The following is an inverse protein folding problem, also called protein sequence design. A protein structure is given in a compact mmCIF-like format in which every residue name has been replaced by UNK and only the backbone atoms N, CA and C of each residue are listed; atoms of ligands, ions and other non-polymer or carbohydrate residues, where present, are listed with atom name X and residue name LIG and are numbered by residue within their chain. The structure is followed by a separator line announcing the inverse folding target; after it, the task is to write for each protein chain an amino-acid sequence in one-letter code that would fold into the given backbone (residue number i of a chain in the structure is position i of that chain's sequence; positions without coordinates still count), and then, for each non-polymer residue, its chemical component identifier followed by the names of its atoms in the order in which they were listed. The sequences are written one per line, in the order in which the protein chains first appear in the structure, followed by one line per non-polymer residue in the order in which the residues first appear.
data_IF_689723287044
#
_entry.id   IF_689723287044
#
_cell.length_a   1.000
_cell.length_b   1.000
_cell.length_c   1.000
_cell.angle_alpha   90.00
_cell.angle_beta   90.00
_cell.angle_gamma   90.00
#
_symmetry.space_group_name_H-M   'P 1'
#
loop_
_entity.id
_entity.type
_entity.pdbx_description
1 polymer ?
#
# COMPACT_ATOMS: atom_id res chain seq x y z
N UNK A 1 16.97 6.47 -9.14
CA UNK A 1 16.33 5.48 -7.98
C UNK A 1 16.08 4.04 -8.00
N UNK A 2 16.91 3.49 -7.01
CA UNK A 2 17.15 2.23 -6.58
C UNK A 2 15.83 1.17 -7.11
N UNK A 3 16.12 0.64 -7.78
CA UNK A 3 15.03 -0.08 -8.36
C UNK A 3 15.08 -1.09 -6.90
N UNK A 4 14.32 -1.14 -5.93
CA UNK A 4 13.41 -2.09 -5.23
C UNK A 4 13.08 -3.35 -5.49
N UNK A 5 14.01 -4.19 -5.12
CA UNK A 5 14.10 -5.75 -5.43
C UNK A 5 12.67 -6.11 -4.90
N UNK A 6 11.42 -6.44 -6.05
CA UNK A 6 10.24 -6.78 -5.30
C UNK A 6 10.65 -8.33 -4.45
N UNK A 7 9.74 -8.79 -3.45
CA UNK A 7 9.85 -9.78 -2.55
C UNK A 7 8.28 -10.62 -2.25
N UNK A 8 8.80 -12.20 -2.37
CA UNK A 8 7.69 -13.17 -2.29
C UNK A 8 8.14 -13.54 -0.79
N UNK A 9 6.27 -12.62 -0.24
CA UNK A 9 6.51 -14.15 1.29
C UNK A 9 6.05 -15.44 0.77
N UNK A 10 6.55 -16.20 1.81
CA UNK A 10 5.40 -17.88 2.14
C UNK A 10 5.41 -18.33 3.31
N UNK A 11 4.21 -18.46 3.29
CA UNK A 11 3.80 -18.29 4.98
C UNK A 11 2.38 -20.29 4.53
N UNK A 12 3.66 -21.26 5.40
CA UNK A 12 2.95 -22.53 4.98
C UNK A 12 3.29 -23.42 6.24
N UNK A 13 2.68 -24.06 7.07
CA UNK A 13 2.97 -24.99 8.28
C UNK A 13 3.85 -25.88 7.60
N UNK A 14 3.70 -26.39 6.41
CA UNK A 14 5.14 -27.80 6.18
C UNK A 14 6.28 -27.60 5.76
N UNK A 15 7.28 -27.53 6.07
CA UNK A 15 8.63 -27.34 6.15
C UNK A 15 9.13 -27.34 4.83
N UNK A 16 8.54 -28.49 4.09
CA UNK A 16 9.16 -29.26 2.64
C UNK A 16 8.66 -28.42 1.81
N UNK A 17 7.11 -28.43 2.21
CA UNK A 17 6.16 -27.33 0.84
C UNK A 17 7.08 -25.88 1.22
N UNK A 18 7.41 -25.38 1.79
CA UNK A 18 8.19 -23.83 2.32
C UNK A 18 9.33 -23.88 1.71
N UNK A 19 10.56 -25.18 1.54
CA UNK A 19 11.45 -25.19 1.45
C UNK A 19 11.81 -25.26 -0.38
N UNK A 20 10.67 -26.13 -0.70
CA UNK A 20 10.44 -26.09 -2.46
C UNK A 20 10.03 -24.98 -2.93
N UNK A 21 8.91 -24.32 -2.39
CA UNK A 21 8.18 -23.18 -3.21
C UNK A 21 9.65 -21.88 -3.23
N UNK A 22 10.68 -21.97 -1.76
CA UNK A 22 11.50 -21.13 -1.65
C UNK A 22 12.98 -21.50 -2.33
N UNK A 23 12.89 -22.73 -3.06
CA UNK A 23 14.25 -22.97 -4.18
C UNK A 23 13.33 -22.74 -5.62
N UNK A 24 12.24 -22.96 -5.77
CA UNK A 24 12.09 -22.52 -7.11
C UNK A 24 11.83 -21.05 -6.99
N UNK A 25 10.91 -20.37 -6.52
CA UNK A 25 11.05 -18.66 -6.41
C UNK A 25 12.48 -17.96 -6.58
N UNK A 26 13.54 -18.75 -5.55
CA UNK A 26 14.94 -18.00 -6.07
C UNK A 26 15.42 -18.22 -7.50
N UNK A 27 14.77 -19.94 -8.12
CA UNK A 27 15.59 -19.93 -9.15
C UNK A 27 14.90 -19.13 -10.40
N UNK A 28 13.89 -18.43 -10.36
CA UNK A 28 12.95 -17.96 -10.88
C UNK A 28 13.35 -16.37 -10.99
N UNK A 29 14.73 -16.25 -9.92
CA UNK A 29 15.05 -15.04 -9.75
C UNK A 29 14.72 -13.75 -8.78
N UNK A 30 13.53 -14.48 -7.60
CA UNK A 30 12.96 -13.48 -7.37
C UNK A 30 13.76 -13.66 -5.81
N UNK A 31 13.32 -12.42 -4.71
CA UNK A 31 13.55 -12.65 -3.57
C UNK A 31 12.57 -13.05 -3.01
N UNK A 32 13.27 -14.10 -1.80
CA UNK A 32 12.02 -15.08 -1.26
C UNK A 32 12.07 -15.01 0.40
N UNK A 33 11.44 -14.74 1.28
CA UNK A 33 11.52 -15.40 2.76
C UNK A 33 10.09 -16.27 3.33
N UNK A 34 10.26 -16.96 3.95
CA UNK A 34 9.34 -17.93 4.60
C UNK A 34 9.25 -18.08 6.00
N UNK A 35 7.68 -18.17 6.47
CA UNK A 35 7.37 -18.20 7.79
C UNK A 35 6.50 -19.40 8.06
N UNK A 36 6.35 -19.87 9.00
CA UNK A 36 6.03 -21.30 9.31
C UNK A 36 4.60 -21.12 10.01
N UNK A 37 3.90 -19.84 10.16
CA UNK A 37 3.24 -19.38 11.05
C UNK A 37 2.45 -17.97 10.36
N UNK A 38 1.31 -17.64 10.57
CA UNK A 38 0.97 -16.24 10.23
C UNK A 38 1.27 -15.26 11.08
N UNK A 39 1.36 -15.60 12.76
CA UNK A 39 2.02 -14.64 13.69
C UNK A 39 3.94 -14.76 13.51
N UNK A 40 4.17 -15.32 13.39
CA UNK A 40 5.84 -15.02 12.85
C UNK A 40 5.67 -13.91 11.31
N UNK A 41 5.06 -14.46 11.00
CA UNK A 41 4.66 -13.43 9.34
C UNK A 41 4.28 -11.96 9.94
N UNK A 42 3.58 -11.98 10.66
CA UNK A 42 2.79 -10.46 10.88
C UNK A 42 3.67 -9.78 11.91
N UNK A 43 4.59 -10.57 12.94
CA UNK A 43 5.56 -10.04 13.59
C UNK A 43 6.97 -9.06 12.79
N UNK A 44 7.12 -9.90 11.36
CA UNK A 44 8.02 -9.47 10.76
C UNK A 44 8.44 -8.86 9.58
N UNK A 45 6.58 -8.59 8.99
CA UNK A 45 6.25 -7.85 7.95
C UNK A 45 6.06 -6.37 8.02
N UNK A 46 7.07 -5.68 7.63
CA UNK A 46 7.02 -4.30 7.28
C UNK A 46 6.61 -3.58 5.92
N UNK A 47 5.44 -3.13 6.15
CA UNK A 47 4.45 -2.48 4.55
C UNK A 47 5.25 -1.60 3.77
N UNK A 48 5.60 -0.96 4.59
CA UNK A 48 7.14 -0.21 4.11
C UNK A 48 8.53 -0.57 3.03
N UNK A 49 8.72 -2.44 2.97
CA UNK A 49 9.86 -2.81 2.88
C UNK A 49 9.89 -2.44 1.67
N UNK A 50 8.80 -2.23 0.81
CA UNK A 50 9.01 -2.46 -0.67
C UNK A 50 7.35 -3.35 -1.59
N UNK A 51 7.38 -3.36 -2.58
CA UNK A 51 6.87 -4.00 -3.60
C UNK A 51 6.79 -5.56 -2.93
N UNK A 52 5.69 -6.09 -2.51
CA UNK A 52 5.67 -7.26 -1.99
C UNK A 52 4.23 -8.56 -2.57
N UNK A 53 4.17 -9.78 -2.15
CA UNK A 53 3.32 -10.48 -2.62
C UNK A 53 3.20 -12.01 -1.31
N UNK A 54 2.40 -12.24 -1.42
CA UNK A 54 2.15 -13.32 -0.28
C UNK A 54 1.52 -14.62 -0.79
N UNK A 55 2.53 -15.83 -0.77
CA UNK A 55 2.13 -16.98 -1.13
C UNK A 55 1.11 -17.54 0.50
N UNK A 56 0.19 -17.98 0.57
CA UNK A 56 0.03 -18.18 1.89
C UNK A 56 -0.90 -19.53 1.72
N UNK A 57 -0.97 -20.38 2.27
CA UNK A 57 -1.67 -21.55 2.94
C UNK A 57 -2.84 -21.26 3.40
N UNK A 58 -3.60 -22.34 3.36
CA UNK A 58 -5.08 -21.65 3.29
C UNK A 58 -5.49 -22.23 5.04
N UNK A 59 -4.82 -23.79 5.14
CA UNK A 59 -4.82 -24.14 6.03
C UNK A 59 -3.92 -24.46 7.22
N UNK A 60 -3.65 -22.98 7.82
CA UNK A 60 -2.42 -22.58 8.75
C UNK A 60 -2.63 -23.22 10.07
N UNK A 61 -2.42 -23.59 11.17
CA UNK A 61 -2.65 -23.79 12.32
C UNK A 61 -2.23 -22.26 13.38
N UNK A 62 -3.61 -21.72 14.35
CA UNK A 62 -3.49 -20.84 14.73
C UNK A 62 -4.53 -19.94 14.23
N UNK A 63 -4.11 -18.48 13.50
CA UNK A 63 -4.48 -17.86 12.54
C UNK A 63 -4.27 -18.28 10.95
N UNK A 64 -5.86 -18.42 10.92
CA UNK A 64 -6.28 -19.04 8.98
C UNK A 64 -5.90 -17.89 8.61
N UNK A 65 -5.72 -18.55 6.94
CA UNK A 65 -5.63 -17.85 6.11
C UNK A 65 -6.29 -16.49 5.60
N UNK A 66 -7.45 -16.92 5.64
CA UNK A 66 -8.38 -16.16 5.82
C UNK A 66 -8.65 -14.85 6.60
N UNK A 67 -8.21 -15.07 7.90
CA UNK A 67 -7.91 -13.92 8.99
C UNK A 67 -7.11 -13.45 8.98
N UNK A 68 -5.84 -13.68 8.04
CA UNK A 68 -4.88 -12.85 7.73
C UNK A 68 -4.89 -12.12 6.88
N UNK A 69 -5.83 -12.82 5.63
CA UNK A 69 -6.12 -11.96 4.66
C UNK A 69 -7.22 -10.23 5.33
N UNK A 70 -7.81 -11.36 5.82
CA UNK A 70 -8.43 -9.42 5.98
C UNK A 70 -7.88 -8.34 7.01
N UNK A 71 -6.75 -8.92 7.59
CA UNK A 71 -5.91 -7.38 7.90
C UNK A 71 -4.80 -6.64 7.00
N UNK A 72 -4.43 -7.74 6.11
CA UNK A 72 -3.24 -7.40 4.92
C UNK A 72 -4.11 -7.24 3.70
N UNK A 73 -5.51 -7.28 3.65
CA UNK A 73 -5.74 -7.18 1.76
C UNK A 73 -5.16 -5.87 1.16
N UNK A 74 -5.13 -4.54 2.19
CA UNK A 74 -5.11 -3.35 0.93
C UNK A 74 -3.33 -3.10 1.49
N UNK A 75 -2.84 -3.93 1.81
CA UNK A 75 -1.16 -4.11 2.14
C UNK A 75 -0.81 -4.40 0.91
N UNK A 76 -0.92 -5.71 0.83
CA UNK A 76 -0.19 -7.05 -0.02
C UNK A 76 -1.14 -7.87 -0.16
N UNK A 77 -0.52 -8.05 -1.56
CA UNK A 77 -1.55 -9.14 -2.66
C UNK A 77 -1.07 -10.59 -2.56
N UNK A 78 -2.21 -11.02 -2.23
CA UNK A 78 -2.41 -12.49 -1.53
C UNK A 78 -2.71 -13.42 -2.31
N UNK A 79 -1.96 -14.10 -2.48
CA UNK A 79 -1.95 -15.73 -3.64
C UNK A 79 -2.15 -16.85 -2.43
N UNK A 80 -3.40 -17.61 -2.73
CA UNK A 80 -3.96 -18.58 -2.17
C UNK A 80 -3.22 -19.61 -2.29
N UNK A 81 -2.61 -20.26 -1.51
CA UNK A 81 -2.50 -21.85 -1.86
C UNK A 81 -3.31 -22.87 -1.06
N UNK A 82 -4.08 -24.62 -1.32
CA UNK A 82 -4.69 -25.46 -0.98
C UNK A 82 -4.51 -26.74 -1.24
N UNK A 83 -4.61 -27.85 -0.23
CA UNK A 83 -4.68 -29.35 -0.40
C UNK A 83 -6.02 -29.38 -0.35
N UNK A 84 -6.85 -28.78 0.12
CA UNK A 84 -8.21 -29.28 0.27
C UNK A 84 -8.99 -28.03 0.12
N UNK A 85 -8.48 -27.53 -0.99
CA UNK A 85 -9.67 -26.21 -1.11
C UNK A 85 -11.30 -26.42 -1.99
N UNK A 86 -12.19 -26.15 -0.92
CA UNK A 86 -13.57 -26.43 -0.79
C UNK A 86 -14.06 -24.94 -1.60
N UNK A 87 -15.21 -25.14 -2.57
CA UNK A 87 -15.10 -24.52 -3.31
C UNK A 87 -15.48 -22.81 -2.25
N UNK A 88 -16.44 -23.02 -1.67
CA UNK A 88 -16.52 -21.80 -0.56
C UNK A 88 -15.46 -21.16 0.08
N UNK A 89 -14.34 -21.50 0.01
CA UNK A 89 -13.13 -21.11 1.10
C UNK A 89 -12.59 -19.82 -0.40
N UNK A 90 -12.54 -20.72 -1.65
CA UNK A 90 -11.92 -20.33 -2.68
C UNK A 90 -12.71 -19.39 -3.37
N UNK A 91 -14.22 -18.77 -2.99
CA UNK A 91 -15.03 -17.94 -3.13
C UNK A 91 -14.81 -16.98 -1.81
N UNK A 92 -14.74 -17.26 -1.21
CA UNK A 92 -14.25 -16.50 0.38
C UNK A 92 -12.86 -15.68 0.33
N UNK A 93 -11.74 -16.43 -0.13
CA UNK A 93 -10.82 -15.76 -0.49
C UNK A 93 -10.67 -14.59 -1.55
N UNK A 94 -11.45 -14.94 -2.54
CA UNK A 94 -11.36 -14.17 -4.08
C UNK A 94 -12.33 -12.99 -3.70
N UNK A 95 -13.26 -13.04 -2.89
CA UNK A 95 -14.33 -11.93 -1.80
C UNK A 95 -13.67 -11.12 -1.29
N UNK A 96 -13.01 -11.53 -0.74
CA UNK A 96 -11.57 -10.98 0.02
C UNK A 96 -10.86 -10.43 -0.42
N UNK A 97 -10.66 -10.33 -2.07
CA UNK A 97 -9.90 -9.26 -2.41
C UNK A 97 -7.85 -10.13 -2.94
N UNK A 98 -8.62 -11.59 -2.61
CA UNK A 98 -7.14 -12.53 -3.02
C UNK A 98 -6.74 -12.04 -4.72
N UNK A 99 -5.20 -11.81 -4.74
CA UNK A 99 -4.93 -11.88 -6.06
C UNK A 99 -5.15 -13.03 -6.87
N UNK A 100 -5.14 -14.44 -6.40
CA UNK A 100 -5.34 -15.78 -7.13
C UNK A 100 -5.60 -16.86 -5.90
N UNK A 101 -6.11 -18.09 -6.39
CA UNK A 101 -6.40 -19.11 -5.62
C UNK A 101 -6.13 -20.68 -6.10
N UNK A 102 -4.54 -20.57 -5.67
CA UNK A 102 -4.28 -22.11 -6.41
C UNK A 102 -4.52 -23.82 -5.51
N UNK A 103 -5.19 -24.69 -6.28
CA UNK A 103 -4.97 -25.59 -5.92
C UNK A 103 -3.91 -26.77 -5.74
N UNK A 104 -3.40 -27.00 -4.77
CA UNK A 104 -2.14 -27.78 -4.41
C UNK A 104 -2.64 -29.52 -5.25
N UNK A 105 -1.85 -30.12 -5.65
CA UNK A 105 -0.24 -29.38 -6.32
C UNK A 105 -0.52 -28.59 -7.58
N UNK A 106 0.53 -27.59 -7.78
CA UNK A 106 0.67 -26.57 -8.32
C UNK A 106 1.73 -26.74 -9.43
N UNK A 107 1.71 -26.46 -10.66
CA UNK A 107 2.88 -26.26 -11.51
C UNK A 107 2.91 -25.16 -11.48
N UNK A 108 5.21 -25.06 -11.44
CA UNK A 108 5.77 -24.73 -11.97
C UNK A 108 5.67 -22.88 -12.62
N UNK A 109 4.99 -23.01 -13.68
CA UNK A 109 4.40 -22.16 -14.42
C UNK A 109 3.34 -22.10 -13.63
N UNK A 110 1.82 -22.35 -13.49
CA UNK A 110 0.79 -21.51 -13.20
C UNK A 110 1.42 -20.99 -11.67
N UNK A 111 2.01 -21.14 -10.85
CA UNK A 111 2.40 -20.61 -9.36
C UNK A 111 3.14 -19.07 -10.15
N UNK A 112 4.57 -19.49 -10.72
CA UNK A 112 5.25 -18.18 -11.10
C UNK A 112 4.26 -16.80 -12.16
N UNK A 113 3.68 -17.66 -13.05
CA UNK A 113 2.49 -16.28 -13.55
C UNK A 113 1.60 -15.72 -12.93
N UNK A 114 1.17 -16.31 -11.60
CA UNK A 114 0.24 -15.76 -10.30
C UNK A 114 1.38 -14.57 -9.45
N UNK A 115 2.50 -15.46 -8.95
CA UNK A 115 3.05 -14.17 -8.58
C UNK A 115 3.80 -13.34 -9.21
N UNK A 116 3.76 -13.47 -10.54
CA UNK A 116 4.12 -12.33 -11.62
C UNK A 116 3.25 -11.15 -11.76
N UNK A 117 1.99 -11.57 -11.71
CA UNK A 117 0.70 -10.71 -11.27
C UNK A 117 0.36 -10.43 -10.30
N UNK A 118 0.60 -10.61 -9.49
CA UNK A 118 0.67 -10.41 -7.69
C UNK A 118 1.97 -9.27 -7.75
N UNK A 119 2.98 -9.28 -7.89
CA UNK A 119 3.68 -8.40 -7.92
C UNK A 119 3.79 -6.96 -8.70
N UNK A 120 3.17 -7.42 -10.06
CA UNK A 120 2.60 -6.20 -11.08
C UNK A 120 1.82 -5.24 -9.92
N UNK A 121 0.86 -5.98 -9.68
CA UNK A 121 -0.41 -5.69 -7.96
C UNK A 121 0.42 -4.63 -7.26
N UNK A 122 1.28 -5.30 -6.66
CA UNK A 122 2.22 -4.71 -5.25
C UNK A 122 3.08 -3.28 -5.90
N UNK A 123 3.74 -3.78 -7.36
CA UNK A 123 4.39 -2.13 -7.10
C UNK A 123 3.25 -1.41 -7.72
N UNK A 124 2.16 -1.53 -7.83
CA UNK A 124 1.21 -0.42 -8.43
C UNK A 124 0.68 -0.07 -6.60
N UNK A 125 0.22 -0.68 -5.92
CA UNK A 125 0.21 -0.57 -4.65
C UNK A 125 1.04 0.34 -3.58
N UNK A 126 2.27 0.22 -3.73
CA UNK A 126 3.48 0.40 -3.38
C UNK A 126 3.93 2.03 -3.78
N UNK A 127 3.72 2.44 -4.77
CA UNK A 127 4.40 3.12 -5.83
C UNK A 127 2.91 4.20 -4.94
N UNK A 128 1.70 3.74 -5.35
CA UNK A 128 0.51 4.88 -4.86
C UNK A 128 0.84 5.05 -3.37
N UNK A 129 0.91 4.15 -2.45
CA UNK A 129 1.63 4.44 -0.73
C UNK A 129 2.39 5.51 -0.61
N UNK A 130 3.67 5.06 -1.60
CA UNK A 130 4.70 6.11 -1.65
C UNK A 130 4.45 7.50 -1.61
N UNK A 131 3.90 7.21 -2.83
CA UNK A 131 3.55 9.09 -3.34
C UNK A 131 2.41 9.84 -2.34
N UNK A 132 1.73 9.47 -1.89
CA UNK A 132 0.93 9.64 -0.58
C UNK A 132 1.63 9.99 0.43
N UNK A 133 2.18 9.16 0.98
CA UNK A 133 3.28 9.67 2.48
C UNK A 133 3.81 10.82 1.74
N UNK A 134 4.70 10.45 1.00
CA UNK A 134 5.44 11.82 0.32
C UNK A 134 4.77 13.41 0.20
N UNK A 135 3.40 12.88 -0.40
CA UNK A 135 2.85 14.25 -0.02
C UNK A 135 2.10 14.86 1.19
N UNK A 136 1.71 14.01 1.99
CA UNK A 136 1.39 13.78 3.37
C UNK A 136 2.76 14.33 4.27
N UNK A 137 3.98 13.90 3.73
CA UNK A 137 5.16 14.78 4.50
C UNK A 137 5.38 15.87 4.48
N UNK A 138 4.89 16.13 3.04
CA UNK A 138 5.43 17.95 2.85
C UNK A 138 4.10 18.52 3.32
N UNK A 139 2.56 18.07 3.57
CA UNK A 139 2.10 19.34 4.16
C UNK A 139 2.18 18.90 5.28
N UNK A 140 2.59 17.81 6.26
CA UNK A 140 3.27 18.11 7.71
C UNK A 140 4.27 19.47 7.54
N UNK A 141 5.36 19.56 6.83
CA UNK A 141 5.94 20.68 6.52
C UNK A 141 5.52 22.43 6.62
N UNK A 142 4.59 22.10 6.03
CA UNK A 142 3.74 23.66 6.42
C UNK A 142 3.21 23.87 8.22
N UNK A 143 3.91 25.17 7.97
CA UNK A 143 3.30 26.19 9.41
C UNK A 143 1.78 26.40 9.14
N UNK A 144 1.26 26.72 10.29
CA UNK A 144 -0.08 26.48 10.77
C UNK A 144 -0.80 27.58 9.27
N UNK A 145 0.09 28.91 9.49
CA UNK A 145 -0.20 30.14 8.48
C UNK A 145 -0.15 29.61 7.03
N UNK A 146 0.77 28.73 6.66
CA UNK A 146 1.08 28.01 5.09
C UNK A 146 -0.40 27.31 5.26
N UNK A 147 -0.69 26.58 6.52
CA UNK A 147 -1.68 25.51 5.65
C UNK A 147 -3.21 26.26 5.64
N UNK A 148 -3.39 27.34 6.41
CA UNK A 148 -4.88 28.09 6.14
C UNK A 148 -4.83 29.01 4.92
N UNK A 149 -3.57 29.42 4.40
CA UNK A 149 -3.49 29.76 3.02
C UNK A 149 -3.66 28.40 2.04
N UNK A 150 -2.98 27.35 2.43
CA UNK A 150 -3.40 26.21 1.09
C UNK A 150 -4.56 26.33 0.76
N UNK A 151 -5.76 26.09 1.99
CA UNK A 151 -6.81 25.54 1.98
C UNK A 151 -7.63 26.61 1.16
N UNK A 152 -7.70 27.85 1.53
CA UNK A 152 -8.21 28.46 1.04
C UNK A 152 -8.26 28.87 -0.37
N UNK A 153 -6.57 28.60 -0.77
CA UNK A 153 -6.03 28.81 -2.06
C UNK A 153 -6.68 27.78 -2.86
N UNK A 154 -6.90 26.38 -2.26
CA UNK A 154 -7.22 24.88 -3.37
C UNK A 154 -8.81 25.54 -3.25
N UNK A 155 -9.31 25.87 -2.36
CA UNK A 155 -10.98 26.34 -2.58
C UNK A 155 -11.26 27.33 -3.69
N UNK A 156 -10.25 27.87 -4.22
CA UNK A 156 -10.32 29.74 -5.32
C UNK A 156 -10.29 30.39 -5.20
N UNK A 157 -9.80 30.63 -3.44
CA UNK A 157 -9.91 32.33 -3.22
C UNK A 157 -8.80 32.97 -4.08
N UNK A 158 -8.74 34.32 -4.34
CA UNK A 158 -7.89 35.11 -4.84
C UNK A 158 -7.03 35.85 -4.18
N UNK A 159 -5.79 35.34 -3.92
CA UNK A 159 -4.54 36.54 -3.11
C UNK A 159 -5.66 37.49 -1.89
N UNK A 160 -6.25 38.66 -2.57
CA UNK A 160 -7.37 39.62 -1.86
C UNK A 160 -8.34 39.25 -0.80
N UNK A 161 -8.87 37.75 -1.35
CA UNK A 161 -9.96 37.25 -0.99
C UNK A 161 -9.29 36.34 0.27
N UNK A 162 -7.93 35.94 0.06
CA UNK A 162 -7.71 35.18 1.29
C UNK A 162 -6.72 36.17 2.46
N UNK A 163 -6.78 37.12 2.13
CA UNK A 163 -6.01 38.19 2.81
C UNK A 163 -7.15 38.90 4.02
N UNK A 164 -7.97 39.33 3.10
CA UNK A 164 -9.02 39.95 3.89
C UNK A 164 -10.20 38.22 4.78
N UNK A 165 -9.99 37.45 4.26
CA UNK A 165 -10.77 36.20 5.07
C UNK A 165 -9.50 35.39 6.39
N UNK A 166 -8.79 36.30 6.41
CA UNK A 166 -7.13 35.59 6.79
C UNK A 166 -6.65 36.78 7.96
N UNK A 167 -7.12 38.28 8.12
CA UNK A 167 -6.65 39.43 8.27
C UNK A 167 -5.29 40.21 7.94
N UNK A 168 -4.87 39.35 6.86
CA UNK A 168 -3.47 39.66 6.79
C UNK A 168 -3.76 41.00 5.09
N UNK A 169 -1.70 41.06 5.26
CA UNK A 169 -2.03 42.28 3.81
C UNK A 169 -1.81 41.06 2.67
N UNK A 170 -2.30 41.62 1.82
CA UNK A 170 -2.38 40.45 0.49
C UNK A 170 -0.89 40.33 0.08
N UNK A 171 0.50 40.92 0.26
CA UNK A 171 1.79 40.73 -0.37
C UNK A 171 2.12 39.72 0.77
N UNK A 172 1.62 39.41 2.48
CA UNK A 172 2.22 38.72 3.15
C UNK A 172 1.40 37.64 2.54
N UNK A 173 0.38 37.31 2.15
CA UNK A 173 -0.31 36.02 1.77
C UNK A 173 0.23 35.73 0.29
N UNK A 174 1.22 36.64 -0.77
CA UNK A 174 1.39 36.28 -1.86
C UNK A 174 3.04 35.48 -1.20
N UNK A 175 3.30 35.59 -0.42
CA UNK A 175 5.02 35.08 0.12
C UNK A 175 4.03 33.96 0.73
N UNK A 176 3.02 33.75 1.96
CA UNK A 176 2.94 32.35 2.21
C UNK A 176 2.38 31.24 1.21
N UNK A 177 1.84 32.09 -0.06
CA UNK A 177 1.45 30.86 -1.17
C UNK A 177 2.60 30.54 -1.93
N UNK A 178 3.53 31.41 -2.06
CA UNK A 178 4.80 30.78 -2.97
C UNK A 178 5.59 29.96 -1.98
N UNK A 179 5.68 29.91 -0.92
CA UNK A 179 6.59 28.96 0.25
C UNK A 179 5.44 27.51 0.11
N UNK A 180 4.11 27.73 -0.21
CA UNK A 180 3.02 26.84 -0.23
C UNK A 180 3.57 26.19 -1.54
N UNK A 181 3.67 26.60 -2.39
CA UNK A 181 3.50 25.98 -3.30
C UNK A 181 5.13 24.98 -4.02
N UNK A 182 6.27 25.60 -3.05
CA UNK A 182 7.92 25.47 -2.89
C UNK A 182 8.05 24.09 -1.85
N UNK A 183 6.99 24.40 -0.60
CA UNK A 183 7.61 22.67 0.13
C UNK A 183 6.40 21.46 -0.49
N UNK A 184 4.69 22.08 -1.38
CA UNK A 184 4.09 20.93 -1.87
C UNK A 184 4.79 20.69 -3.17
N UNK A 185 5.77 21.11 -3.40
CA UNK A 185 6.70 21.04 -4.25
C UNK A 185 5.63 21.07 -5.95
N UNK A 186 4.46 21.82 -5.82
CA UNK A 186 3.58 22.44 -7.13
C UNK A 186 4.02 23.18 -8.32
N UNK A 187 4.35 23.20 -9.06
CA UNK A 187 4.90 24.13 -10.55
C UNK A 187 3.21 25.05 -10.94
N UNK A 188 2.19 24.39 -10.47
CA UNK A 188 0.60 25.20 -10.36
C UNK A 188 -0.29 25.39 -9.80
N UNK A 189 -1.41 25.47 -9.09
CA UNK A 189 -2.48 25.80 -8.92
C UNK A 189 -3.20 24.55 -9.21
N UNK A 190 -3.15 23.78 -9.86
CA UNK A 190 -4.16 22.48 -10.35
C UNK A 190 -3.69 21.46 -9.80
N UNK A 191 -2.15 21.68 -9.80
CA UNK A 191 -1.14 20.53 -9.43
C UNK A 191 -1.63 20.63 -7.69
N UNK A 192 -1.47 21.92 -7.38
CA UNK A 192 -1.59 22.54 -5.39
C UNK A 192 -2.97 21.46 -5.45
N UNK A 193 -3.81 21.65 -6.12
CA UNK A 193 -5.33 21.34 -5.86
C UNK A 193 -5.32 19.25 -5.91
N UNK A 194 -4.72 19.02 -7.07
CA UNK A 194 -4.72 17.43 -7.05
C UNK A 194 -3.63 17.08 -5.84
N UNK A 195 -2.70 17.59 -5.37
CA UNK A 195 -1.78 17.03 -4.40
C UNK A 195 -2.89 17.21 -2.88
N UNK A 196 -3.53 18.48 -2.96
CA UNK A 196 -4.29 18.39 -1.63
C UNK A 196 -5.35 17.64 -1.29
N UNK A 197 -5.89 17.14 -2.73
CA UNK A 197 -7.04 16.27 -2.61
C UNK A 197 -7.09 15.13 -2.14
N UNK A 198 -5.40 14.39 -3.16
CA UNK A 198 -4.65 12.94 -2.68
C UNK A 198 -4.29 13.02 -1.22
N UNK A 199 -3.91 13.90 -0.33
CA UNK A 199 -3.59 13.85 0.88
C UNK A 199 -4.99 13.78 1.77
N UNK A 200 -6.12 14.68 1.64
CA UNK A 200 -7.56 14.56 2.18
C UNK A 200 -8.23 13.04 2.05
N UNK A 201 -7.91 12.65 0.83
CA UNK A 201 -8.27 11.15 0.41
C UNK A 201 -7.99 10.11 1.32
N UNK A 202 -6.49 10.15 1.67
CA UNK A 202 -5.47 9.15 2.51
C UNK A 202 -6.11 9.55 3.66
N UNK A 203 -6.33 10.70 4.58
CA UNK A 203 -6.67 11.06 5.50
C UNK A 203 -7.53 10.36 6.32
N UNK A 204 -8.85 10.25 5.05
CA UNK A 204 -10.37 9.74 5.27
C UNK A 204 -10.25 8.13 5.49
N UNK A 205 -9.46 7.56 4.56
CA UNK A 205 -9.12 6.06 4.99
C UNK A 205 -8.46 5.50 5.94
N UNK A 206 -7.37 6.46 6.47
CA UNK A 206 -6.74 6.24 7.67
C UNK A 206 -7.73 5.68 9.34
N UNK A 207 -8.39 6.77 9.11
CA UNK A 207 -9.69 7.18 10.22
C UNK A 207 -10.44 5.90 10.38
N UNK A 208 -10.94 5.33 9.30
CA UNK A 208 -12.02 3.97 9.04
C UNK A 208 -11.13 3.11 9.62
N UNK A 209 -9.44 2.95 9.55
CA UNK A 209 -8.98 1.69 9.45
C UNK A 209 -8.81 1.61 10.91
N UNK A 210 -8.81 2.41 12.41
CA UNK A 210 -8.65 2.76 13.09
C UNK A 210 -9.77 2.31 14.67
N UNK A 211 -10.90 2.19 13.73
CA UNK A 211 -12.11 1.45 14.66
C UNK A 211 -12.50 0.42 14.05
N UNK A 212 -11.68 -0.57 13.86
CA UNK A 212 -12.03 -2.03 13.70
C UNK A 212 -11.55 -2.81 14.47
#
# INVERSE_FOLDING_TARGET
MTEVTPMVFVVDDDEHVRSALARLIRLSGYSVQTFESAETFIERFDPNGGPACLLLDLQLPGLSGLALQHQLHEWLPIIFMSGHGNMSSAVDAMKGGATDFLPKPVTDSVLLDAIERALERARRLFGWRSELQDIQSRVKQLTPREREVMTLVVAGYLNKQVASELGAAEKTIKIHRARVMEKMKAGSLAELVRLAEKAESATATDTTASYR
#
